data_IF_928418046127
#
_entry.id   IF_928418046127
#
_cell.length_a   1.000
_cell.length_b   1.000
_cell.length_c   1.000
_cell.angle_alpha   90.00
_cell.angle_beta   90.00
_cell.angle_gamma   90.00
#
_symmetry.space_group_name_H-M   'P 1'
#
loop_
_entity.id
_entity.type
_entity.pdbx_description
1 polymer ?
#
# COMPACT_ATOMS: atom_id res chain seq x y z
N UNK A 1 -2.41 -17.57 -26.31
CA UNK A 1 -2.70 -18.72 -25.99
C UNK A 1 -2.18 -19.12 -24.19
N UNK A 2 -1.94 -18.36 -23.68
CA UNK A 2 -1.70 -18.30 -22.21
C UNK A 2 -2.63 -17.92 -21.45
N UNK A 3 -3.46 -16.95 -21.63
CA UNK A 3 -4.30 -15.99 -20.96
C UNK A 3 -5.74 -16.71 -21.16
N UNK A 4 -5.75 -18.11 -22.12
CA UNK A 4 -7.12 -18.90 -22.05
C UNK A 4 -6.66 -20.18 -21.27
N UNK A 5 -5.54 -20.85 -21.04
CA UNK A 5 -5.00 -21.64 -20.53
C UNK A 5 -4.84 -21.07 -18.99
N UNK A 6 -4.83 -20.26 -18.46
CA UNK A 6 -4.89 -19.50 -17.05
C UNK A 6 -6.13 -19.27 -16.96
N UNK A 7 -7.22 -18.61 -17.32
CA UNK A 7 -8.81 -18.23 -17.25
C UNK A 7 -9.55 -20.02 -16.86
N UNK A 8 -8.67 -21.00 -17.86
CA UNK A 8 -9.47 -22.69 -17.50
C UNK A 8 -8.66 -23.36 -16.18
N UNK A 9 -7.27 -22.63 -15.33
CA UNK A 9 -6.79 -23.06 -14.90
C UNK A 9 -7.66 -22.66 -13.35
N UNK A 10 -7.86 -21.72 -13.64
CA UNK A 10 -8.68 -20.75 -12.49
C UNK A 10 -10.37 -21.04 -12.23
N UNK A 11 -10.82 -21.79 -13.78
CA UNK A 11 -12.25 -22.42 -13.53
C UNK A 11 -12.04 -23.84 -13.00
N UNK A 12 -11.03 -24.35 -13.14
CA UNK A 12 -10.95 -25.77 -12.61
C UNK A 12 -10.18 -25.83 -11.05
N UNK A 13 -9.78 -24.87 -10.27
CA UNK A 13 -9.58 -24.61 -9.03
C UNK A 13 -9.78 -23.10 -8.81
N UNK A 14 -10.81 -22.58 -8.14
CA UNK A 14 -11.25 -21.28 -7.88
C UNK A 14 -10.81 -21.21 -6.51
N UNK A 15 -10.40 -19.85 -6.54
CA UNK A 15 -10.04 -19.49 -5.02
C UNK A 15 -10.47 -19.50 -4.22
N UNK A 16 -10.05 -20.45 -2.83
CA UNK A 16 -10.80 -20.56 -1.07
C UNK A 16 -10.86 -20.00 -0.79
N UNK A 17 -11.36 -19.50 0.27
CA UNK A 17 -10.49 -18.92 1.77
C UNK A 17 -11.62 -19.47 2.67
N UNK A 18 -10.64 -20.30 3.76
CA UNK A 18 -11.14 -20.93 4.65
C UNK A 18 -11.01 -19.98 5.80
N UNK A 19 -12.06 -19.94 6.66
CA UNK A 19 -11.98 -18.81 7.82
C UNK A 19 -11.54 -19.80 8.94
N UNK A 20 -11.01 -19.85 9.60
CA UNK A 20 -10.94 -20.89 11.21
C UNK A 20 -10.42 -20.60 12.45
N UNK A 21 -11.78 -19.92 13.19
CA UNK A 21 -11.81 -19.20 14.43
C UNK A 21 -11.02 -20.17 15.75
N UNK A 22 -10.97 -21.93 15.56
CA UNK A 22 -10.43 -22.74 16.29
C UNK A 22 -8.89 -23.07 16.26
N UNK A 23 -8.65 -22.81 15.27
CA UNK A 23 -7.13 -23.33 15.06
C UNK A 23 -6.25 -22.25 15.99
N UNK A 24 -6.16 -21.65 16.44
CA UNK A 24 -5.91 -20.40 17.34
C UNK A 24 -6.70 -19.95 18.35
N UNK A 25 -6.14 -19.63 19.24
CA UNK A 25 -6.91 -19.02 20.63
C UNK A 25 -6.79 -17.92 20.70
N UNK A 26 -6.29 -16.92 20.09
CA UNK A 26 -6.13 -15.44 20.27
C UNK A 26 -5.77 -14.63 18.86
N UNK A 27 -6.30 -15.51 17.85
CA UNK A 27 -6.46 -14.91 16.73
C UNK A 27 -7.48 -15.62 15.41
N UNK A 28 -8.37 -15.23 14.76
CA UNK A 28 -8.89 -15.95 13.48
C UNK A 28 -8.07 -16.20 12.14
N UNK A 29 -8.02 -17.40 12.02
CA UNK A 29 -6.97 -17.75 11.01
C UNK A 29 -7.43 -18.01 9.84
N UNK A 30 -7.46 -17.32 8.80
CA UNK A 30 -7.78 -16.75 7.19
C UNK A 30 -6.59 -17.52 6.42
N UNK A 31 -7.56 -18.87 5.81
CA UNK A 31 -6.46 -19.36 4.78
C UNK A 31 -7.03 -19.26 3.43
N UNK A 32 -6.01 -19.02 2.22
CA UNK A 32 -6.15 -18.76 1.22
C UNK A 32 -5.78 -19.01 0.00
N UNK A 33 -6.47 -20.16 -0.18
CA UNK A 33 -5.85 -20.97 -1.37
C UNK A 33 -6.23 -20.76 -2.69
N UNK A 34 -5.10 -20.27 -3.63
CA UNK A 34 -5.35 -19.76 -4.76
C UNK A 34 -4.49 -20.33 -6.42
N UNK A 35 -5.17 -20.36 -7.24
CA UNK A 35 -3.94 -20.28 -8.37
C UNK A 35 -2.85 -19.49 -8.54
N UNK A 36 -2.19 -20.05 -9.02
CA UNK A 36 -0.85 -18.52 -9.00
C UNK A 36 -0.90 -17.43 -9.57
N UNK A 37 -1.18 -16.29 -9.58
CA UNK A 37 -0.92 -15.51 -10.40
C UNK A 37 -0.38 -14.09 -9.73
N UNK A 38 0.39 -13.54 -10.97
CA UNK A 38 1.49 -12.23 -10.31
C UNK A 38 0.38 -11.70 -9.50
N UNK A 39 1.03 -10.63 -8.38
CA UNK A 39 -0.20 -9.71 -7.30
C UNK A 39 -1.23 -10.22 -6.43
N UNK A 40 -1.18 -11.51 -6.40
CA UNK A 40 -2.52 -12.14 -5.63
C UNK A 40 -1.90 -11.77 -4.16
N UNK A 41 -0.55 -11.92 -3.48
CA UNK A 41 -0.39 -11.19 -2.34
C UNK A 41 -0.97 -9.90 -2.04
N UNK A 42 -0.42 -9.36 -2.89
CA UNK A 42 -1.05 -7.61 -2.22
C UNK A 42 -2.58 -7.20 -2.50
N UNK A 43 -3.11 -8.47 -3.43
CA UNK A 43 -4.19 -7.44 -3.49
C UNK A 43 -5.35 -8.86 -2.10
N UNK A 44 -4.72 -9.72 -1.55
CA UNK A 44 -4.52 -10.00 -0.17
C UNK A 44 -5.18 -9.24 0.58
N UNK A 45 -3.86 -8.79 0.86
CA UNK A 45 -2.99 -7.70 2.44
C UNK A 45 -3.79 -6.31 1.96
N UNK A 46 -3.78 -6.39 0.67
CA UNK A 46 -4.50 -5.33 0.71
C UNK A 46 -6.26 -4.89 1.24
N UNK A 47 -7.19 -6.02 0.83
CA UNK A 47 -8.12 -6.76 1.51
C UNK A 47 -8.21 -6.47 2.70
N UNK A 48 -7.39 -7.18 2.99
CA UNK A 48 -7.22 -7.07 4.86
C UNK A 48 -7.03 -5.99 5.51
N UNK A 49 -6.34 -5.31 5.22
CA UNK A 49 -6.05 -3.68 5.25
C UNK A 49 -6.93 -2.88 5.39
N UNK A 50 -7.91 -3.08 4.34
CA UNK A 50 -9.17 -2.32 3.84
C UNK A 50 -10.09 -2.15 4.75
N UNK A 51 -10.34 -3.35 5.63
CA UNK A 51 -10.99 -4.00 6.82
C UNK A 51 -10.32 -3.25 8.03
N UNK A 52 -9.23 -2.61 8.20
CA UNK A 52 -8.71 -2.24 9.17
C UNK A 52 -8.26 -3.90 9.77
N UNK A 53 -8.18 -4.90 9.63
CA UNK A 53 -7.79 -5.75 10.25
C UNK A 53 -6.09 -6.02 10.83
N UNK A 54 -5.95 -6.67 11.76
CA UNK A 54 -4.39 -6.61 12.26
C UNK A 54 -3.85 -7.61 11.89
N UNK A 55 -2.74 -7.98 11.12
CA UNK A 55 -1.97 -9.20 10.59
C UNK A 55 -0.60 -9.11 11.87
N UNK A 56 -1.39 -10.39 12.40
CA UNK A 56 -0.20 -11.08 13.67
C UNK A 56 0.68 -11.62 13.17
N UNK A 57 0.22 -13.05 12.47
CA UNK A 57 1.51 -14.06 11.75
C UNK A 57 0.83 -14.07 10.50
N UNK A 58 1.83 -14.48 9.15
CA UNK A 58 1.57 -14.62 8.32
C UNK A 58 2.03 -15.99 7.96
N UNK A 59 1.83 -16.79 6.99
CA UNK A 59 2.60 -18.17 6.23
C UNK A 59 2.17 -17.77 4.95
N UNK A 60 3.48 -17.58 3.95
CA UNK A 60 2.72 -17.00 2.54
C UNK A 60 4.34 -18.56 1.58
N UNK A 61 3.14 -19.28 0.87
CA UNK A 61 3.69 -20.14 0.00
C UNK A 61 2.93 -20.45 -1.53
N UNK A 62 4.05 -19.84 -2.42
CA UNK A 62 3.54 -20.06 -3.94
C UNK A 62 4.89 -21.07 -4.47
N UNK A 63 4.12 -21.99 -4.38
CA UNK A 63 5.12 -23.47 -5.13
C UNK A 63 4.30 -24.04 -6.61
N UNK A 64 5.14 -24.61 -7.60
CA UNK A 64 3.79 -25.24 -8.45
C UNK A 64 2.86 -24.54 -9.70
N UNK A 65 2.31 -23.52 -9.49
CA UNK A 65 1.65 -23.03 -10.22
C UNK A 65 0.19 -22.95 -9.20
N UNK A 66 0.55 -23.10 -7.44
CA UNK A 66 -0.60 -23.16 -6.89
C UNK A 66 0.49 -21.85 -5.42
N UNK A 67 -1.02 -21.23 -4.66
CA UNK A 67 -0.38 -20.17 -3.65
C UNK A 67 -1.83 -20.58 -2.56
N UNK A 68 -0.95 -20.49 -1.23
CA UNK A 68 -1.30 -21.11 0.16
C UNK A 68 -1.14 -20.12 0.84
N UNK A 69 -2.12 -19.14 1.20
CA UNK A 69 -1.61 -18.18 2.42
C UNK A 69 -2.36 -18.49 3.44
N UNK A 70 -1.96 -18.20 4.83
CA UNK A 70 -2.32 -18.23 6.54
C UNK A 70 -2.00 -16.89 6.67
N UNK A 71 -3.01 -16.34 7.48
CA UNK A 71 -3.01 -15.22 7.99
C UNK A 71 -3.63 -15.24 9.39
N UNK A 72 -3.35 -14.92 10.35
CA UNK A 72 -3.60 -15.10 11.85
C UNK A 72 -3.74 -13.34 11.92
N UNK A 73 -5.20 -12.88 11.96
CA UNK A 73 -5.61 -11.90 11.96
C UNK A 73 -6.24 -11.48 13.27
N UNK A 74 -6.21 -9.93 13.87
CA UNK A 74 -7.31 -9.24 15.02
C UNK A 74 -7.72 -8.45 14.70
N UNK A 75 -8.56 -8.15 14.64
CA UNK A 75 -9.38 -6.57 14.73
C UNK A 75 -8.74 -5.75 15.68
N UNK A 76 -8.52 -4.32 15.87
CA UNK A 76 -7.55 -3.30 16.42
C UNK A 76 -7.64 -3.35 17.58
N UNK A 77 -8.20 -4.04 18.40
CA UNK A 77 -8.77 -4.43 20.07
C UNK A 77 -7.41 -5.31 20.34
N UNK A 78 -6.85 -6.25 19.31
CA UNK A 78 -6.31 -7.21 19.45
C UNK A 78 -7.41 -8.80 19.83
N UNK A 79 -8.73 -8.74 19.27
CA UNK A 79 -9.50 -10.02 19.61
C UNK A 79 -9.94 -10.70 18.20
N UNK A 80 -10.18 -11.40 18.33
CA UNK A 80 -10.76 -12.13 17.63
C UNK A 80 -11.95 -11.92 17.02
N UNK A 81 -12.05 -11.77 15.38
CA UNK A 81 -13.41 -11.84 14.84
C UNK A 81 -14.38 -12.66 14.80
N UNK A 82 -15.51 -12.31 15.00
CA UNK A 82 -16.48 -13.21 15.74
C UNK A 82 -18.05 -12.77 14.88
N UNK A 83 -17.92 -11.38 14.38
CA UNK A 83 -18.38 -10.96 13.64
C UNK A 83 -19.16 -11.79 12.31
N UNK A 84 -20.10 -12.54 12.04
CA UNK A 84 -20.26 -13.47 10.58
C UNK A 84 -20.77 -12.53 9.95
N UNK A 85 -21.25 -11.18 10.13
CA UNK A 85 -20.93 -10.04 8.49
C UNK A 85 -20.01 -9.97 8.08
N UNK A 86 -19.22 -9.70 8.94
CA UNK A 86 -17.45 -9.38 8.50
C UNK A 86 -16.82 -10.74 7.91
N UNK A 87 -16.74 -11.57 8.58
CA UNK A 87 -16.62 -12.99 8.04
C UNK A 87 -16.92 -13.46 6.64
N UNK A 88 -18.32 -13.23 6.42
CA UNK A 88 -18.99 -13.60 5.09
C UNK A 88 -18.30 -12.54 4.09
N UNK A 89 -18.00 -11.06 4.86
CA UNK A 89 -17.93 -10.10 4.19
C UNK A 89 -15.96 -10.25 3.23
N UNK A 90 -15.00 -10.87 4.10
CA UNK A 90 -14.00 -11.79 4.24
C UNK A 90 -14.35 -12.48 3.44
N UNK A 91 -15.00 -13.63 3.02
CA UNK A 91 -15.06 -14.81 2.40
C UNK A 91 -15.34 -14.27 1.32
N UNK A 92 -16.20 -13.57 0.59
CA UNK A 92 -16.61 -12.88 -0.30
C UNK A 92 -15.51 -12.07 -1.07
N UNK A 93 -14.80 -11.21 -0.31
CA UNK A 93 -13.72 -10.33 -0.80
C UNK A 93 -12.26 -10.92 -1.22
N UNK A 94 -12.41 -12.26 -0.50
CA UNK A 94 -11.24 -12.65 -1.12
C UNK A 94 -11.50 -14.36 -1.99
N UNK A 95 -12.83 -14.11 -1.93
CA UNK A 95 -12.87 -15.95 -2.39
C UNK A 95 -13.50 -15.47 -4.07
N UNK A 96 -13.86 -16.80 -4.64
CA UNK A 96 -14.17 -16.53 -6.38
C UNK A 96 -15.02 -15.81 -6.88
N UNK A 97 -15.84 -14.59 -6.32
CA UNK A 97 -16.36 -13.63 -6.08
C UNK A 97 -14.94 -12.75 -6.48
N UNK A 98 -13.76 -12.84 -5.94
CA UNK A 98 -12.93 -11.73 -6.15
C UNK A 98 -12.35 -11.52 -8.04
N UNK A 99 -12.78 -12.74 -9.24
CA UNK A 99 -12.85 -12.33 -10.06
C UNK A 99 -13.79 -11.08 -10.57
N UNK A 100 -14.96 -11.32 -9.82
CA UNK A 100 -15.88 -10.36 -10.25
C UNK A 100 -15.82 -8.96 -9.31
N UNK A 101 -15.13 -8.92 -8.12
CA UNK A 101 -14.82 -7.99 -7.46
C UNK A 101 -13.61 -7.68 -8.00
N UNK A 102 -12.82 -8.14 -8.93
CA UNK A 102 -11.45 -7.32 -9.73
C UNK A 102 -12.37 -6.27 -10.52
N UNK A 103 -13.49 -6.21 -10.98
CA UNK A 103 -14.48 -6.42 -12.25
C UNK A 103 -15.31 -4.90 -11.77
N UNK A 104 -15.19 -5.69 -10.62
CA UNK A 104 -16.26 -4.71 -9.21
C UNK A 104 -15.88 -3.76 -8.52
N UNK A 105 -14.36 -3.68 -8.15
CA UNK A 105 -13.39 -2.84 -7.56
C UNK A 105 -13.23 -1.47 -8.80
N UNK A 106 -13.34 -1.98 -9.77
CA UNK A 106 -13.85 -0.89 -10.54
C UNK A 106 -15.64 -0.41 -10.90
N UNK A 107 -16.36 -1.42 -9.92
CA UNK A 107 -17.60 -0.82 -10.19
C UNK A 107 -18.74 -0.67 -8.87
N UNK A 108 -18.33 -1.77 -8.08
CA UNK A 108 -19.39 -1.93 -6.45
C UNK A 108 -18.76 -2.74 -5.71
N UNK A 109 -17.94 -2.08 -4.10
CA UNK A 109 -19.15 -0.88 -3.38
C UNK A 109 -18.63 -0.47 -2.13
N UNK A 110 -17.34 0.73 -2.76
CA UNK A 110 -18.11 1.99 -2.71
C UNK A 110 -19.01 2.53 -3.74
N UNK A 111 -20.46 2.93 -3.56
CA UNK A 111 -21.38 3.55 -4.74
C UNK A 111 -19.91 4.06 -5.65
N UNK A 112 -20.08 4.13 -6.57
CA UNK A 112 -18.94 5.01 -7.69
C UNK A 112 -20.04 6.40 -7.45
N UNK A 113 -19.72 6.99 -6.32
CA UNK A 113 -19.75 8.40 -6.16
C UNK A 113 -18.53 9.30 -7.13
N UNK A 114 -18.55 9.34 -8.65
CA UNK A 114 -18.19 10.00 -9.59
C UNK A 114 -19.07 11.57 -9.02
N UNK A 115 -18.27 11.89 -7.93
CA UNK A 115 -19.01 12.39 -6.73
C UNK A 115 -17.77 13.56 -6.58
N UNK A 116 -16.50 13.13 -6.58
CA UNK A 116 -15.64 13.88 -5.78
C UNK A 116 -14.57 13.30 -7.41
N UNK A 117 -13.68 14.69 -7.62
CA UNK A 117 -12.31 14.48 -8.27
C UNK A 117 -10.94 14.28 -7.18
N UNK A 118 -10.42 13.81 -7.91
CA UNK A 118 -9.18 13.01 -6.70
C UNK A 118 -7.87 13.88 -7.49
N UNK A 119 -6.90 14.50 -6.32
CA UNK A 119 -6.33 15.80 -6.76
C UNK A 119 -4.84 15.13 -5.67
N UNK A 120 -3.40 14.72 -6.70
CA UNK A 120 -2.57 13.85 -6.31
C UNK A 120 -1.04 14.70 -6.13
N UNK A 121 -0.40 15.10 -5.13
CA UNK A 121 0.17 16.11 -5.03
C UNK A 121 1.72 15.49 -4.00
N UNK A 122 2.94 15.88 -4.91
CA UNK A 122 3.80 14.67 -4.68
C UNK A 122 5.24 16.48 -4.74
N UNK A 123 5.65 16.19 -3.44
CA UNK A 123 6.99 17.64 -3.75
C UNK A 123 7.61 17.30 -2.77
N UNK A 124 9.03 18.58 -1.86
CA UNK A 124 9.34 18.73 -1.01
C UNK A 124 8.40 19.33 -0.01
N UNK A 125 8.49 18.75 1.23
CA UNK A 125 7.96 19.14 2.38
C UNK A 125 8.32 20.37 3.38
N UNK A 126 7.42 20.94 3.41
CA UNK A 126 8.14 22.47 4.63
C UNK A 126 6.31 23.16 5.10
N UNK A 127 7.47 23.64 6.66
CA UNK A 127 6.38 25.00 7.21
C UNK A 127 5.28 25.68 6.30
N UNK A 128 4.28 25.07 6.83
CA UNK A 128 2.95 26.00 5.96
C UNK A 128 2.48 25.50 4.64
N UNK A 129 3.12 24.41 4.12
CA UNK A 129 2.71 23.83 2.78
C UNK A 129 1.52 23.55 2.66
N UNK A 130 0.80 23.18 3.44
CA UNK A 130 -0.79 22.03 3.67
C UNK A 130 -1.86 23.24 3.90
N UNK A 131 -0.99 24.47 4.40
CA UNK A 131 -2.13 25.98 4.79
C UNK A 131 -2.01 26.55 3.61
N UNK A 132 -1.01 26.60 2.70
CA UNK A 132 -0.64 26.92 1.31
C UNK A 132 -1.78 26.34 0.88
N UNK A 133 -1.75 25.07 0.32
CA UNK A 133 -2.63 24.20 0.01
C UNK A 133 -4.31 24.26 0.20
N UNK A 134 -4.17 24.10 1.14
CA UNK A 134 -5.52 24.62 1.88
C UNK A 134 -6.72 25.86 0.92
N UNK A 135 -5.42 26.91 1.22
CA UNK A 135 -5.49 28.19 0.74
C UNK A 135 -6.45 28.41 -0.51
N UNK A 136 -5.45 27.33 -1.51
CA UNK A 136 -5.91 27.76 -2.64
C UNK A 136 -6.94 26.76 -3.06
N UNK A 137 -7.31 25.64 -2.34
CA UNK A 137 -8.58 25.01 -2.72
C UNK A 137 -9.56 25.69 -2.27
N UNK A 138 -9.70 26.21 -0.96
CA UNK A 138 -11.11 26.61 -0.38
C UNK A 138 -10.92 28.46 -1.82
N UNK A 139 -9.77 29.07 -2.04
CA UNK A 139 -9.78 30.09 -2.90
C UNK A 139 -10.76 29.43 -4.27
N UNK A 140 -10.72 28.45 -4.86
CA UNK A 140 -11.41 27.75 -5.70
C UNK A 140 -12.40 27.04 -5.57
N UNK A 141 -13.13 27.71 -4.54
CA UNK A 141 -14.37 26.86 -4.06
C UNK A 141 -14.24 25.44 -4.19
N UNK A 142 -13.25 24.87 -3.89
CA UNK A 142 -13.51 23.30 -3.56
C UNK A 142 -13.18 22.47 -2.29
N UNK A 143 -14.12 22.12 -1.99
CA UNK A 143 -14.56 21.25 -0.64
C UNK A 143 -13.97 20.29 -1.11
N UNK A 144 -12.74 19.78 0.42
CA UNK A 144 -12.45 18.90 0.57
C UNK A 144 -12.84 17.60 1.82
N UNK A 145 -13.23 16.64 0.99
CA UNK A 145 -13.94 15.66 1.41
C UNK A 145 -13.32 14.27 2.28
N UNK A 146 -12.06 14.34 1.72
CA UNK A 146 -10.83 13.12 2.28
C UNK A 146 -9.86 13.72 1.71
N UNK A 147 -8.58 13.91 3.04
CA UNK A 147 -6.98 13.86 2.33
C UNK A 147 -6.17 13.24 3.30
N UNK A 148 -5.33 12.33 2.26
CA UNK A 148 -4.40 11.47 2.76
C UNK A 148 -3.05 12.16 2.81
N UNK A 149 -1.88 12.50 3.72
CA UNK A 149 -1.13 12.94 3.27
C UNK A 149 0.13 12.46 4.35
N UNK A 150 1.41 12.20 3.26
CA UNK A 150 2.44 11.35 4.10
C UNK A 150 3.71 11.97 3.42
N UNK A 151 4.54 12.15 4.78
CA UNK A 151 5.92 13.04 4.64
C UNK A 151 6.99 11.82 5.52
N UNK A 152 8.16 12.20 4.56
CA UNK A 152 8.99 11.64 4.71
C UNK A 152 10.43 12.06 4.18
N UNK A 153 11.96 11.62 4.44
CA UNK A 153 12.81 12.42 3.57
C UNK A 153 12.42 13.71 3.45
N UNK A 154 11.69 14.72 3.96
CA UNK A 154 11.61 16.14 3.25
C UNK A 154 10.94 16.19 2.27
N UNK A 155 10.03 14.70 1.40
CA UNK A 155 9.16 14.59 1.29
C UNK A 155 7.61 14.56 1.12
N UNK A 156 7.08 15.18 0.91
CA UNK A 156 5.74 15.28 0.90
C UNK A 156 5.00 14.29 -0.29
N UNK A 157 4.04 13.42 -0.27
CA UNK A 157 2.53 13.11 -0.89
C UNK A 157 1.77 12.83 -0.05
N UNK A 158 0.51 13.57 -1.43
CA UNK A 158 -0.91 14.11 -0.55
C UNK A 158 -2.20 13.33 -1.72
N UNK A 159 -3.23 12.78 -1.33
CA UNK A 159 -4.16 12.42 -2.43
C UNK A 159 -5.79 12.92 -1.48
N UNK A 160 -6.36 13.80 -2.09
CA UNK A 160 -7.10 14.76 -1.73
C UNK A 160 -8.27 14.37 -2.86
N UNK A 161 -9.21 13.67 -2.22
CA UNK A 161 -10.58 13.60 -2.84
C UNK A 161 -11.28 14.96 -2.28
N UNK A 162 -11.70 15.90 -3.76
CA UNK A 162 -12.07 17.41 -3.76
C UNK A 162 -13.44 17.09 -4.48
N UNK A 163 -14.37 17.81 -3.82
CA UNK A 163 -15.99 18.78 -4.73
C UNK A 163 -16.00 19.77 -4.83
N UNK A 164 -16.88 20.01 -5.80
CA UNK A 164 -17.33 21.48 -6.11
C UNK A 164 -18.00 22.03 -4.36
N UNK A 165 -18.01 23.12 -3.70
CA UNK A 165 -18.17 23.27 -2.87
C UNK A 165 -20.15 24.05 -3.17
N UNK A 166 -20.50 23.91 -4.17
CA UNK A 166 -21.80 24.49 -4.85
C UNK A 166 -22.69 23.45 -4.92
N UNK A 167 -21.95 22.25 -5.62
CA UNK A 167 -23.19 20.92 -6.35
C UNK A 167 -22.78 20.23 -5.50
N UNK A 168 -22.07 20.18 -4.49
CA UNK A 168 -21.17 18.91 -3.73
C UNK A 168 -20.79 17.68 -4.57
N UNK A 169 -20.55 17.84 -6.31
CA UNK A 169 -20.33 17.24 -7.28
C UNK A 169 -18.27 16.97 -7.40
N UNK A 170 -17.95 16.18 -8.82
CA UNK A 170 -17.20 16.29 -8.80
C UNK A 170 -16.69 17.62 -10.04
N UNK A 171 -15.39 17.87 -9.44
CA UNK A 171 -15.37 18.96 -10.74
C UNK A 171 -15.01 18.23 -12.20
N UNK A 172 -15.91 18.24 -12.68
CA UNK A 172 -15.79 17.89 -14.56
C UNK A 172 -15.34 19.04 -15.28
N UNK A 173 -14.98 20.30 -14.96
CA UNK A 173 -14.85 21.65 -15.96
C UNK A 173 -13.29 21.13 -16.10
N UNK A 174 -12.68 21.22 -17.38
CA UNK A 174 -11.21 20.60 -17.52
C UNK A 174 -10.29 22.28 -17.66
N UNK A 175 -11.59 23.32 -17.65
CA UNK A 175 -10.60 24.61 -17.46
C UNK A 175 -10.49 25.10 -15.72
N UNK A 176 -11.27 25.13 -15.27
CA UNK A 176 -11.10 24.91 -13.66
C UNK A 176 -9.86 23.69 -13.58
N UNK A 177 -10.05 22.36 -13.43
CA UNK A 177 -8.72 21.64 -13.50
C UNK A 177 -7.80 22.07 -13.81
N UNK A 178 -7.36 22.13 -14.62
CA UNK A 178 -6.60 23.26 -15.30
C UNK A 178 -5.56 24.19 -14.92
N UNK A 179 -6.45 25.35 -13.87
CA UNK A 179 -6.40 26.03 -12.97
C UNK A 179 -6.20 25.89 -11.82
N UNK A 180 -6.50 24.90 -11.06
CA UNK A 180 -6.38 23.63 -10.03
C UNK A 180 -4.78 23.49 -9.85
N UNK A 181 -4.99 22.51 -10.98
CA UNK A 181 -3.57 21.91 -11.60
C UNK A 181 -2.23 23.15 -11.29
N UNK A 182 -2.50 24.00 -12.44
CA UNK A 182 -1.61 24.97 -12.00
C UNK A 182 -1.10 25.54 -10.52
N UNK A 183 -2.20 26.36 -9.99
CA UNK A 183 -1.81 26.93 -8.81
C UNK A 183 -1.08 25.72 -7.72
N UNK A 184 -1.95 24.98 -7.65
CA UNK A 184 -0.96 24.10 -6.97
C UNK A 184 0.29 23.41 -7.29
N UNK A 185 0.49 23.30 -8.49
CA UNK A 185 1.74 22.98 -8.83
C UNK A 185 2.83 24.53 -8.43
N UNK A 186 2.09 25.99 -8.70
CA UNK A 186 3.20 26.74 -8.06
C UNK A 186 3.41 26.60 -7.00
N UNK A 187 2.55 26.20 -5.80
CA UNK A 187 2.65 25.96 -4.47
C UNK A 187 3.62 24.89 -3.85
N UNK A 188 3.82 23.77 -4.58
CA UNK A 188 4.14 22.60 -4.58
C UNK A 188 6.08 23.28 -5.04
N UNK A 189 6.07 24.08 -5.95
CA UNK A 189 7.41 24.43 -6.98
C UNK A 189 8.43 25.06 -6.17
N UNK A 190 7.70 25.42 -5.25
CA UNK A 190 8.75 26.68 -4.18
C UNK A 190 9.60 27.16 -4.88
N UNK A 191 10.74 27.88 -4.11
CA UNK A 191 12.22 28.46 -4.07
C UNK A 191 12.96 26.87 -4.63
N UNK A 192 13.01 26.10 -4.47
CA UNK A 192 13.84 24.55 -4.60
C UNK A 192 13.81 24.48 -5.93
N UNK A 193 14.83 24.33 -6.67
CA UNK A 193 15.09 23.98 -8.25
C UNK A 193 15.41 22.22 -8.50
N UNK A 194 15.77 21.12 -6.98
CA UNK A 194 16.16 20.45 -7.32
C UNK A 194 15.51 18.92 -7.43
N UNK A 195 14.23 18.98 -7.63
CA UNK A 195 13.18 18.20 -7.93
C UNK A 195 11.82 18.43 -8.58
N UNK A 196 11.22 18.24 -9.27
CA UNK A 196 10.01 18.60 -9.58
C UNK A 196 8.66 17.99 -8.87
N UNK A 197 8.11 19.25 -8.82
CA UNK A 197 6.89 18.76 -7.65
C UNK A 197 6.10 18.80 -8.92
N UNK A 198 4.64 17.57 -8.85
CA UNK A 198 3.94 16.87 -9.58
C UNK A 198 2.54 17.07 -8.96
N UNK A 199 1.32 17.75 -10.02
CA UNK A 199 -0.10 17.52 -9.39
C UNK A 199 -0.74 16.84 -10.59
N UNK A 200 -1.30 15.51 -9.97
CA UNK A 200 -2.00 14.88 -10.61
C UNK A 200 -3.34 14.81 -10.33
N UNK A 201 -4.61 15.10 -11.75
CA UNK A 201 -5.62 15.20 -11.49
C UNK A 201 -6.12 14.24 -11.97
N UNK A 202 -7.13 13.27 -11.62
CA UNK A 202 -7.54 11.84 -12.24
C UNK A 202 -9.11 11.86 -11.42
N UNK A 203 -10.01 11.14 -12.55
CA UNK A 203 -11.23 10.87 -12.03
C UNK A 203 -11.08 9.32 -12.05
N UNK A 204 -11.41 8.54 -10.95
CA UNK A 204 -11.35 7.50 -10.20
C UNK A 204 -10.61 7.12 -9.03
N UNK A 205 -11.54 6.22 -8.53
CA UNK A 205 -10.99 5.48 -7.05
C UNK A 205 -9.71 4.87 -7.38
N UNK A 206 -8.55 5.33 -6.90
CA UNK A 206 -7.38 4.45 -6.39
C UNK A 206 -7.44 3.99 -5.32
N UNK A 207 -6.86 3.04 -4.20
CA UNK A 207 -6.66 2.57 -2.86
C UNK A 207 -5.97 3.50 -2.88
N UNK A 208 -5.95 4.58 -1.33
CA UNK A 208 -4.93 5.60 -1.21
C UNK A 208 -3.55 5.08 -1.11
N UNK A 209 -3.76 4.46 0.24
CA UNK A 209 -2.65 4.42 0.95
C UNK A 209 -1.36 3.58 -0.29
N UNK A 210 -2.11 2.76 -1.42
CA UNK A 210 -1.37 1.60 -2.40
C UNK A 210 -0.69 3.36 -3.32
N UNK A 211 -1.15 4.16 -3.56
CA UNK A 211 -1.38 5.29 -4.25
C UNK A 211 0.00 5.74 -3.85
N UNK A 212 -0.23 6.36 -2.90
CA UNK A 212 0.62 7.23 -1.61
C UNK A 212 2.14 6.53 -2.03
N UNK A 213 2.17 5.11 -1.54
CA UNK A 213 3.35 4.53 -1.45
C UNK A 213 3.97 4.42 -2.86
N UNK A 214 3.42 4.61 -3.60
CA UNK A 214 3.73 4.39 -5.31
C UNK A 214 4.16 5.51 -5.83
N UNK A 215 3.62 6.82 -5.27
CA UNK A 215 4.11 8.22 -5.60
C UNK A 215 5.56 8.76 -4.78
N UNK A 216 5.76 8.15 -3.36
CA UNK A 216 7.04 8.20 -2.49
C UNK A 216 7.86 7.57 -2.87
N UNK A 217 7.35 5.89 -3.60
CA UNK A 217 8.78 5.53 -4.43
C UNK A 217 8.92 6.27 -5.71
N UNK A 218 8.00 6.24 -6.33
CA UNK A 218 8.46 7.49 -7.63
C UNK A 218 8.99 8.91 -7.84
N UNK A 219 9.20 9.41 -6.42
CA UNK A 219 9.83 10.71 -6.07
C UNK A 219 11.18 9.82 -5.10
N UNK A 220 11.41 8.74 -5.12
CA UNK A 220 12.46 8.51 -4.63
C UNK A 220 12.69 9.21 -2.87
N UNK A 221 11.65 9.57 -2.20
CA UNK A 221 12.15 9.47 -0.71
C UNK A 221 13.15 8.76 0.26
N UNK A 222 13.04 7.25 -0.74
CA UNK A 222 14.44 6.50 -0.06
C UNK A 222 15.72 6.90 0.18
N UNK A 223 16.20 8.13 -0.97
CA UNK A 223 16.98 8.49 -1.81
C UNK A 223 17.76 9.79 -0.46
N UNK A 224 18.28 8.99 0.82
CA UNK A 224 18.52 9.79 2.31
C UNK A 224 19.98 10.27 1.45
N UNK A 225 19.28 12.17 1.82
CA UNK A 225 20.20 13.59 1.23
C UNK A 225 21.29 13.26 2.79
N UNK A 226 20.71 13.28 3.70
CA UNK A 226 21.19 13.45 4.84
C UNK A 226 21.86 12.26 6.25
N UNK A 227 22.95 11.82 6.00
CA UNK A 227 23.55 10.42 7.08
C UNK A 227 23.52 11.04 8.62
N UNK A 228 22.74 11.88 8.96
CA UNK A 228 22.76 12.40 9.97
C UNK A 228 21.69 12.13 11.01
N UNK A 229 20.93 11.45 11.35
CA UNK A 229 20.19 11.02 12.40
C UNK A 229 20.66 10.04 13.26
N UNK A 230 20.97 10.83 14.71
CA UNK A 230 21.52 10.44 16.16
C UNK A 230 20.96 9.45 16.94
N UNK A 231 20.26 8.26 15.77
CA UNK A 231 19.36 6.90 16.79
C UNK A 231 19.29 5.83 15.70
N UNK A 232 20.59 5.20 16.25
CA UNK A 232 20.95 3.80 15.02
C UNK A 232 19.63 2.96 15.97
N UNK A 233 19.44 3.10 17.17
CA UNK A 233 18.73 1.82 17.72
C UNK A 233 17.01 1.54 17.63
N UNK A 234 16.43 2.96 17.04
CA UNK A 234 15.73 2.78 16.38
C UNK A 234 15.07 2.41 14.62
N UNK A 235 16.37 2.29 13.95
CA UNK A 235 16.18 1.97 12.60
C UNK A 235 15.48 0.51 12.46
N UNK A 236 15.07 0.33 11.51
CA UNK A 236 14.74 -1.16 11.67
C UNK A 236 15.80 -1.72 10.90
N UNK A 237 16.26 -2.62 10.80
CA UNK A 237 17.16 -3.77 10.60
C UNK A 237 16.54 -4.73 9.05
N UNK A 238 17.15 -4.12 8.02
CA UNK A 238 16.67 -4.97 6.51
C UNK A 238 18.50 -5.19 6.33
N UNK A 239 17.97 -7.26 6.03
CA UNK A 239 19.49 -7.59 5.52
C UNK A 239 18.59 -8.23 3.94
N UNK A 240 19.67 -8.31 2.95
CA UNK A 240 19.27 -9.03 1.74
C UNK A 240 20.33 -9.80 1.28
N UNK A 241 20.30 -11.45 1.14
CA UNK A 241 21.30 -12.22 1.40
C UNK A 241 20.94 -12.63 -0.18
N UNK A 242 21.40 -13.15 -0.90
CA UNK A 242 21.50 -13.97 -2.27
C UNK A 242 21.87 -15.65 -1.89
N UNK A 243 21.04 -16.50 -2.28
CA UNK A 243 20.77 -17.89 -2.28
C UNK A 243 21.45 -18.18 -3.66
N UNK A 244 22.68 -18.27 -4.24
CA UNK A 244 23.05 -18.54 -5.20
C UNK A 244 22.97 -20.03 -5.52
N UNK A 245 22.83 -21.06 -5.27
CA UNK A 245 22.47 -22.20 -5.09
C UNK A 245 20.98 -22.40 -5.79
N UNK A 246 20.01 -21.49 -5.23
CA UNK A 246 18.29 -21.56 -5.65
C UNK A 246 17.92 -20.84 -6.22
N UNK A 247 18.60 -19.87 -7.03
CA UNK A 247 18.21 -18.51 -7.83
C UNK A 247 17.10 -17.34 -7.44
N UNK A 248 16.97 -17.73 -5.91
CA UNK A 248 17.06 -16.19 -4.81
C UNK A 248 16.90 -15.52 -4.12
N UNK A 249 16.94 -14.22 -3.53
CA UNK A 249 17.09 -13.78 -2.43
C UNK A 249 16.46 -13.98 -1.28
N UNK A 250 16.93 -14.02 -0.24
CA UNK A 250 16.16 -13.69 0.83
C UNK A 250 16.35 -12.62 1.81
N UNK A 251 15.38 -11.74 1.90
CA UNK A 251 15.04 -10.48 2.60
C UNK A 251 14.43 -10.74 4.26
N UNK A 252 15.21 -10.53 5.04
CA UNK A 252 14.84 -10.31 6.44
C UNK A 252 14.99 -8.93 6.99
N UNK A 253 14.01 -8.65 7.61
CA UNK A 253 13.29 -7.37 7.88
C UNK A 253 13.09 -7.26 9.77
N UNK A 254 13.56 -6.88 10.63
CA UNK A 254 13.37 -6.68 11.94
C UNK A 254 12.95 -5.43 12.31
N UNK A 255 11.74 -4.84 12.73
CA UNK A 255 11.43 -3.81 13.25
C UNK A 255 10.66 -3.44 14.54
N UNK A 256 10.44 -2.45 15.26
CA UNK A 256 9.34 -2.08 16.07
C UNK A 256 8.28 -2.64 14.99
N UNK A 257 6.99 -3.49 15.44
CA UNK A 257 5.57 -3.65 14.84
C UNK A 257 4.96 -2.70 15.19
N UNK A 258 4.10 -2.03 13.75
CA UNK A 258 3.25 -1.82 13.69
C UNK A 258 1.90 -1.83 12.87
N UNK A 259 0.62 -1.07 12.93
CA UNK A 259 -0.58 -1.80 12.07
C UNK A 259 0.03 -1.39 10.59
N UNK A 260 -0.39 -1.80 9.40
CA UNK A 260 0.29 -2.22 8.38
C UNK A 260 1.18 -2.42 7.62
N UNK A 261 2.24 -2.76 8.63
CA UNK A 261 3.85 -2.78 8.39
C UNK A 261 3.55 -3.77 7.19
N UNK A 262 3.36 -5.31 7.29
CA UNK A 262 3.21 -6.28 6.19
C UNK A 262 2.67 -5.74 4.90
N UNK A 263 1.45 -4.80 4.82
CA UNK A 263 1.54 -4.06 3.83
C UNK A 263 2.54 -3.23 2.84
N UNK A 264 3.11 -2.43 3.69
CA UNK A 264 4.11 -1.49 3.14
C UNK A 264 5.37 -2.33 2.79
N UNK A 265 5.77 -3.22 3.22
CA UNK A 265 6.63 -4.04 2.74
C UNK A 265 6.37 -4.72 1.34
N UNK A 266 5.56 -5.68 1.03
CA UNK A 266 5.00 -6.46 0.37
C UNK A 266 4.38 -5.11 -1.02
N UNK A 267 3.93 -4.18 -0.88
CA UNK A 267 3.92 -3.05 -1.58
C UNK A 267 5.36 -2.90 -2.02
N UNK A 268 6.46 -2.62 -1.39
CA UNK A 268 7.66 -2.48 -1.71
C UNK A 268 8.18 -3.02 -2.80
N UNK A 269 8.29 -4.78 -2.17
CA UNK A 269 8.67 -5.44 -3.01
C UNK A 269 7.77 -5.82 -4.32
N UNK A 270 6.85 -5.27 -4.52
CA UNK A 270 5.94 -5.38 -5.53
C UNK A 270 6.00 -4.33 -6.61
N UNK A 271 6.40 -2.56 -5.97
CA UNK A 271 6.68 -1.96 -6.63
C UNK A 271 8.30 -2.03 -7.52
N UNK A 272 8.65 -2.56 -6.51
CA UNK A 272 10.33 -3.12 -7.44
C UNK A 272 10.27 -4.08 -7.81
N UNK A 273 9.38 -4.55 -8.70
CA UNK A 273 8.82 -5.73 -9.20
C UNK A 273 10.11 -7.16 -9.02
N UNK A 274 9.50 -7.04 -7.48
CA UNK A 274 10.10 -8.90 -7.05
C UNK A 274 8.73 -9.36 -6.69
N UNK A 275 8.67 -10.84 -6.80
CA UNK A 275 7.65 -11.57 -6.40
C UNK A 275 8.23 -12.62 -5.16
N UNK A 276 7.30 -12.31 -4.48
CA UNK A 276 7.20 -13.26 -3.02
C UNK A 276 6.69 -14.24 -3.60
N UNK A 277 7.76 -15.84 -3.21
CA UNK A 277 7.48 -17.00 -3.68
C UNK A 277 7.16 -17.88 -2.43
N UNK A 278 7.69 -17.24 -1.02
CA UNK A 278 7.30 -17.72 0.50
C UNK A 278 7.66 -16.55 1.07
N UNK A 279 7.47 -16.66 2.66
CA UNK A 279 7.33 -15.69 3.15
C UNK A 279 6.47 -15.81 4.97
N UNK A 280 7.31 -16.00 5.75
CA UNK A 280 6.97 -16.14 7.14
C UNK A 280 6.79 -14.90 7.81
N UNK A 281 6.14 -14.30 8.52
CA UNK A 281 5.59 -12.71 9.27
C UNK A 281 5.30 -13.62 10.74
N UNK A 282 6.55 -12.86 11.47
CA UNK A 282 5.77 -12.79 13.21
C UNK A 282 5.48 -11.25 13.54
N UNK A 283 4.48 -11.02 13.92
CA UNK A 283 4.14 -9.89 14.66
C UNK A 283 3.33 -9.81 15.95
N UNK A 284 3.71 -10.81 17.13
CA UNK A 284 3.34 -11.12 17.95
C UNK A 284 3.69 -10.45 19.39
N UNK A 285 4.80 -9.74 18.78
CA UNK A 285 5.73 -9.12 20.03
C UNK A 285 5.35 -7.63 19.67
N UNK A 286 6.45 -6.63 20.46
CA UNK A 286 6.89 -5.60 20.44
C UNK A 286 7.70 -5.33 19.16
N UNK A 287 8.18 -6.13 18.19
CA UNK A 287 9.38 -6.69 17.52
C UNK A 287 8.41 -7.28 16.24
N UNK A 288 8.62 -7.10 14.66
CA UNK A 288 8.32 -7.76 14.10
C UNK A 288 9.46 -8.52 13.11
N UNK A 289 8.90 -9.51 13.05
CA UNK A 289 10.12 -10.13 12.05
C UNK A 289 9.44 -10.67 10.85
N UNK A 290 9.95 -10.15 9.68
CA UNK A 290 9.13 -10.76 8.08
C UNK A 290 10.52 -11.58 7.45
N UNK A 291 10.48 -12.73 6.93
CA UNK A 291 11.33 -12.80 6.22
C UNK A 291 10.55 -13.28 4.78
N UNK A 292 11.04 -12.80 3.52
CA UNK A 292 10.74 -13.06 2.57
C UNK A 292 11.80 -13.94 1.22
N UNK A 293 11.57 -14.06 0.51
CA UNK A 293 11.61 -14.78 -0.38
C UNK A 293 11.54 -14.91 -1.69
N UNK A 294 12.23 -14.13 -2.32
CA UNK A 294 12.11 -12.85 -3.43
C UNK A 294 12.64 -13.57 -4.91
N UNK A 295 11.75 -13.51 -5.80
CA UNK A 295 12.86 -13.54 -7.51
C UNK A 295 12.25 -12.10 -7.90
N UNK A 296 13.26 -11.43 -8.56
CA UNK A 296 12.34 -10.78 -9.57
C UNK A 296 11.97 -11.01 -10.81
N UNK A 297 11.02 -10.40 -11.33
CA UNK A 297 9.77 -10.68 -12.63
C UNK A 297 10.34 -11.14 -13.47
N UNK A 298 12.00 -11.14 -13.52
CA UNK A 298 12.66 -12.06 -14.82
C UNK A 298 13.21 -13.24 -14.46
N UNK A 299 12.38 -13.99 -13.05
CA UNK A 299 13.45 -15.07 -12.73
C UNK A 299 14.89 -14.68 -11.85
N UNK A 300 15.42 -14.31 -11.58
CA UNK A 300 16.72 -13.77 -11.05
C UNK A 300 16.69 -13.31 -9.76
N UNK A 301 17.80 -13.83 -9.36
CA UNK A 301 17.73 -12.64 -7.55
C UNK A 301 18.33 -11.62 -7.71
N UNK A 302 18.60 -11.06 -6.98
CA UNK A 302 19.24 -9.43 -6.93
C UNK A 302 20.66 -9.29 -7.25
N UNK A 303 20.72 -8.93 -8.48
CA UNK A 303 21.82 -9.33 -9.39
C UNK A 303 23.09 -8.29 -9.00
N UNK A 304 23.53 -7.30 -8.39
CA UNK A 304 24.14 -6.53 -7.31
C UNK A 304 24.00 -5.62 -6.40
N UNK A 305 25.15 -5.35 -6.00
CA UNK A 305 24.97 -4.34 -4.68
C UNK A 305 24.32 -3.23 -4.91
N UNK A 306 24.60 -2.47 -6.00
CA UNK A 306 23.73 -1.43 -5.82
C UNK A 306 22.09 -1.39 -5.70
N UNK A 307 21.69 -2.72 -6.22
CA UNK A 307 20.05 -2.61 -6.13
C UNK A 307 19.85 -3.79 -5.16
N UNK A 308 20.80 -4.14 -4.40
CA UNK A 308 20.36 -4.66 -3.31
C UNK A 308 20.47 -3.27 -2.19
N UNK A 309 21.07 -2.29 -1.83
CA UNK A 309 21.20 -1.37 -1.20
C UNK A 309 19.82 -0.86 -1.58
N UNK A 310 18.96 -0.72 -2.78
CA UNK A 310 17.87 -0.10 -2.94
C UNK A 310 16.92 -0.55 -2.73
N UNK A 311 17.19 -2.41 -2.36
CA UNK A 311 16.12 -2.85 -2.14
C UNK A 311 15.89 -2.48 -0.23
N UNK A 312 16.85 -2.62 0.48
CA UNK A 312 17.09 -2.14 1.60
C UNK A 312 16.75 -0.59 2.17
N UNK A 313 17.04 0.49 1.09
CA UNK A 313 16.81 1.49 1.30
C UNK A 313 15.42 1.58 1.40
N UNK A 314 14.71 1.11 -0.07
CA UNK A 314 13.05 1.29 -0.18
C UNK A 314 12.37 0.80 0.94
N UNK A 315 13.09 -0.70 1.88
CA UNK A 315 12.45 -1.74 2.49
C UNK A 315 12.01 -0.05 3.86
N UNK A 316 13.19 0.37 4.29
CA UNK A 316 13.90 0.82 5.52
C UNK A 316 12.52 2.12 5.27
N UNK A 317 12.86 2.94 4.56
CA UNK A 317 12.04 3.85 3.85
C UNK A 317 10.42 3.65 3.83
N UNK A 318 9.94 2.78 3.46
CA UNK A 318 8.30 2.00 3.64
C UNK A 318 8.13 1.29 5.14
N UNK A 319 9.00 1.16 5.74
CA UNK A 319 9.16 1.16 7.58
C UNK A 319 8.70 2.04 8.27
N UNK A 320 9.14 3.33 7.98
CA UNK A 320 9.48 4.58 8.94
C UNK A 320 8.60 5.68 8.09
N UNK A 321 7.61 5.32 6.93
CA UNK A 321 7.06 6.72 6.44
C UNK A 321 5.80 6.56 7.40
N UNK A 322 5.17 5.31 8.03
CA UNK A 322 4.30 5.87 8.76
C UNK A 322 4.74 5.59 11.02
N UNK A 323 5.75 5.84 10.69
CA UNK A 323 6.51 6.28 12.30
C UNK A 323 6.41 7.75 12.35
N UNK A 324 6.27 8.51 11.61
CA UNK A 324 6.46 10.32 11.74
C UNK A 324 4.57 10.43 12.08
N UNK A 325 4.42 10.39 13.27
CA UNK A 325 2.54 10.67 13.15
C UNK A 325 2.08 10.76 12.16
N UNK A 326 0.85 10.45 12.10
CA UNK A 326 -0.33 10.44 11.27
C UNK A 326 -1.07 12.09 11.28
N UNK A 327 -0.88 12.90 11.62
CA UNK A 327 -1.52 14.15 11.89
C UNK A 327 -2.86 13.48 11.03
N UNK A 328 -3.74 13.40 11.38
CA UNK A 328 -5.41 13.50 11.02
C UNK A 328 -5.67 14.85 11.20
N UNK A 329 -5.18 15.95 10.20
CA UNK A 329 -6.33 17.30 10.99
C UNK A 329 -7.71 16.82 10.98
N UNK A 330 -8.37 17.36 11.54
CA UNK A 330 -10.04 17.26 11.47
C UNK A 330 -10.46 18.58 10.43
N UNK A 331 -11.45 17.90 9.83
CA UNK A 331 -11.56 18.96 9.01
C UNK A 331 -11.58 20.74 9.29
N UNK A 332 -10.92 21.50 8.98
CA UNK A 332 -11.78 22.81 8.90
C UNK A 332 -13.31 23.31 8.53
N UNK A 333 -13.99 22.99 9.55
CA UNK A 333 -15.20 23.08 9.03
C UNK A 333 -15.60 24.98 8.44
#
# INVERSE_FOLDING_TARGET
MDDEYEKLIRRMNPPRVVIDNEACKNATVIRVDSANKHGILLEVVQALTDLNLIITKAYIASDGGWFMDVFNVTDQDGNKITDEEILDYIQKSLGSDACFISSMRRSVGVIPSTDHTSIELTGSDRPGLLSEVSAVLTHLKCNVVNAEVWTHNTRAAAVMHVADEETGCAITDPERLSKVKQLLCNVLKGSNKSREAKTVVSHGVTHTERRLHQMMFADRDYENIYNDRSDEAQRPNVNVVNWCDKDYSVVTIRSKDRPKLLFDTVCTLTDMQYVVFHANVDAEGPEAYQEYYIRHIDGSPVKSDAERQRVIQCLEAAIERRVSEVRTLPCLC
#
